data_IF_019240253270
#
_entry.id   IF_019240253270
#
_cell.length_a   1.000
_cell.length_b   1.000
_cell.length_c   1.000
_cell.angle_alpha   90.00
_cell.angle_beta   90.00
_cell.angle_gamma   90.00
#
_symmetry.space_group_name_H-M   'P 1'
#
loop_
_entity.id
_entity.type
_entity.pdbx_description
1 polymer ?
#
# COMPACT_ATOMS: atom_id res chain seq x y z
N UNK A 1 11.19 1.53 60.62
CA UNK A 1 11.05 0.71 59.85
C UNK A 1 10.11 0.82 58.47
N UNK A 2 8.56 1.71 59.26
CA UNK A 2 7.76 2.01 57.77
C UNK A 2 8.37 3.24 56.80
N UNK A 3 9.26 3.51 57.22
CA UNK A 3 9.84 5.00 56.10
C UNK A 3 10.99 4.86 55.10
N UNK A 4 11.64 3.26 55.71
CA UNK A 4 12.01 2.66 54.45
C UNK A 4 11.28 2.47 52.86
N UNK A 5 10.09 1.55 53.09
CA UNK A 5 9.22 1.22 52.68
C UNK A 5 9.08 2.59 51.30
N UNK A 6 8.59 3.47 51.62
CA UNK A 6 8.34 4.64 50.47
C UNK A 6 9.05 5.08 49.80
N UNK A 7 10.64 4.91 49.89
CA UNK A 7 11.56 5.07 49.22
C UNK A 7 11.80 3.82 47.90
N UNK A 8 11.45 2.72 48.34
CA UNK A 8 11.40 2.28 47.56
C UNK A 8 10.77 1.73 46.47
N UNK A 9 9.48 1.89 47.16
CA UNK A 9 7.93 2.10 45.93
C UNK A 9 8.20 3.35 44.76
N UNK A 10 9.07 4.18 45.42
CA UNK A 10 8.82 5.34 44.56
C UNK A 10 9.89 4.91 43.36
N UNK A 11 10.85 4.48 43.57
CA UNK A 11 12.35 3.91 42.58
C UNK A 11 11.84 3.35 41.50
N UNK A 12 10.28 2.28 41.74
CA UNK A 12 9.71 1.27 41.28
C UNK A 12 9.10 2.21 40.00
N UNK A 13 9.00 3.38 39.94
CA UNK A 13 8.05 3.67 38.80
C UNK A 13 8.76 4.87 37.83
N UNK A 14 10.36 4.59 38.26
CA UNK A 14 10.70 5.69 36.90
C UNK A 14 11.27 4.52 35.63
N UNK A 15 10.88 4.15 35.88
CA UNK A 15 11.08 3.56 33.96
C UNK A 15 11.51 4.44 33.15
N UNK A 16 12.66 4.43 32.71
CA UNK A 16 12.56 5.53 31.59
C UNK A 16 11.60 5.45 30.56
N UNK A 17 11.09 6.33 30.31
CA UNK A 17 9.83 6.19 28.98
C UNK A 17 11.08 6.01 28.00
N UNK A 18 11.14 5.33 27.22
CA UNK A 18 12.07 4.98 26.11
C UNK A 18 11.27 5.53 24.97
N UNK A 19 11.89 6.54 24.10
CA UNK A 19 11.43 7.58 23.38
C UNK A 19 11.09 6.45 22.39
N UNK A 20 9.82 6.04 22.08
CA UNK A 20 9.69 5.22 21.17
C UNK A 20 8.93 5.85 19.73
N UNK A 21 9.19 5.25 18.37
CA UNK A 21 9.17 5.98 16.86
C UNK A 21 8.50 4.03 16.69
N UNK A 22 6.84 4.59 16.13
CA UNK A 22 6.52 3.01 15.37
C UNK A 22 6.72 3.95 13.58
N UNK A 23 7.07 3.01 13.04
CA UNK A 23 6.50 2.94 11.50
C UNK A 23 5.37 1.74 11.44
N UNK A 24 4.76 2.63 10.36
CA UNK A 24 3.54 1.58 10.45
C UNK A 24 3.68 1.81 8.56
N UNK A 25 2.99 0.77 7.63
CA UNK A 25 2.64 0.41 6.31
C UNK A 25 1.22 0.82 6.15
N UNK A 26 0.93 1.29 5.15
CA UNK A 26 -0.46 1.17 5.12
C UNK A 26 -0.67 1.27 3.57
N UNK A 27 -1.73 0.14 3.04
CA UNK A 27 -2.33 0.21 1.85
C UNK A 27 -3.21 0.96 1.44
N UNK A 28 -3.16 2.05 0.21
CA UNK A 28 -3.79 3.20 -0.18
C UNK A 28 -4.34 2.40 -1.55
N UNK A 29 -3.98 1.43 -1.89
CA UNK A 29 -4.65 0.68 -3.02
C UNK A 29 -3.82 1.06 -4.22
N UNK A 30 -4.34 0.64 -5.33
CA UNK A 30 -3.50 0.75 -6.82
C UNK A 30 -1.97 0.33 -6.56
N UNK A 31 -1.45 -0.66 -5.75
CA UNK A 31 0.11 -0.54 -5.59
C UNK A 31 0.37 0.27 -5.08
N UNK A 32 -0.12 0.86 -3.93
CA UNK A 32 0.46 1.78 -3.70
C UNK A 32 0.26 1.71 -1.63
N UNK A 33 1.65 1.67 -1.03
CA UNK A 33 1.73 1.31 0.06
C UNK A 33 2.39 3.43 0.67
N UNK A 34 1.75 3.38 1.70
CA UNK A 34 2.12 4.40 2.57
C UNK A 34 2.94 4.21 3.76
N UNK A 35 4.43 4.52 4.01
CA UNK A 35 4.91 4.99 5.05
C UNK A 35 4.72 5.90 6.05
N UNK A 36 4.17 5.17 6.66
CA UNK A 36 3.50 6.45 8.26
C UNK A 36 4.57 6.36 8.90
N UNK A 37 4.57 7.65 10.07
CA UNK A 37 5.82 7.32 11.82
C UNK A 37 4.69 8.10 12.48
N UNK A 38 4.81 7.29 14.08
CA UNK A 38 4.01 7.83 15.41
C UNK A 38 5.62 7.98 16.14
N UNK A 39 5.67 8.93 17.10
CA UNK A 39 6.69 8.94 18.35
C UNK A 39 5.62 9.52 19.52
N UNK A 40 6.56 9.55 20.87
CA UNK A 40 6.53 10.11 21.88
C UNK A 40 7.29 11.53 21.69
N UNK A 41 8.49 11.75 20.98
CA UNK A 41 9.73 12.58 20.53
C UNK A 41 9.37 12.97 19.32
N UNK A 42 10.19 14.02 18.88
CA UNK A 42 10.08 14.68 17.80
C UNK A 42 12.28 13.75 17.36
N UNK A 43 10.94 13.29 15.80
CA UNK A 43 12.37 12.68 14.99
C UNK A 43 13.30 13.78 14.49
N UNK A 44 14.53 13.45 14.08
CA UNK A 44 15.77 14.00 13.41
C UNK A 44 15.55 14.00 11.94
N UNK A 45 15.90 12.36 12.17
CA UNK A 45 16.31 11.65 10.89
C UNK A 45 15.57 10.21 10.87
N UNK A 46 15.27 9.86 9.98
CA UNK A 46 14.88 8.03 9.78
C UNK A 46 16.57 7.78 8.09
N UNK A 47 16.38 6.82 8.97
CA UNK A 47 17.39 5.48 7.49
C UNK A 47 16.85 4.67 7.55
N UNK A 48 15.89 4.24 6.45
CA UNK A 48 15.33 3.06 6.37
C UNK A 48 15.37 2.53 5.55
N UNK A 49 15.56 0.44 4.97
CA UNK A 49 15.37 -0.11 4.28
C UNK A 49 14.03 -0.45 3.70
N UNK A 50 13.11 -0.59 3.20
CA UNK A 50 11.97 -0.66 2.45
C UNK A 50 12.42 -1.95 1.31
N UNK A 51 11.47 -3.11 1.61
CA UNK A 51 11.78 -4.14 0.91
C UNK A 51 9.96 -4.89 0.09
N UNK A 52 10.02 -5.05 -1.06
CA UNK A 52 8.72 -5.93 -1.85
C UNK A 52 9.32 -7.72 -1.46
N UNK A 53 8.66 -8.35 -1.63
CA UNK A 53 8.48 -9.92 -1.46
C UNK A 53 8.27 -10.35 -2.69
N UNK A 54 7.66 -9.34 -3.64
CA UNK A 54 7.27 -9.68 -5.15
C UNK A 54 7.40 -8.75 -5.74
N UNK A 55 7.95 -8.74 -7.72
CA UNK A 55 7.95 -7.23 -7.99
C UNK A 55 9.28 -5.97 -7.99
N UNK A 56 9.06 -5.05 -7.85
CA UNK A 56 9.73 -4.04 -7.84
C UNK A 56 8.77 -2.36 -7.47
N UNK A 57 9.75 -2.24 -6.56
CA UNK A 57 9.19 -0.62 -6.46
C UNK A 57 9.60 0.36 -7.46
N UNK A 58 9.13 0.60 -8.08
CA UNK A 58 8.65 1.39 -9.30
C UNK A 58 8.57 3.00 -9.02
N UNK A 59 8.21 3.55 -8.09
CA UNK A 59 8.29 4.93 -7.94
C UNK A 59 8.14 5.31 -6.28
N UNK A 60 8.25 6.59 -5.72
CA UNK A 60 8.02 7.34 -4.86
C UNK A 60 7.39 8.24 -4.77
N UNK A 61 6.67 8.89 -3.70
CA UNK A 61 6.15 10.01 -3.85
C UNK A 61 5.57 10.57 -2.32
N UNK A 62 4.49 11.74 -2.62
CA UNK A 62 4.11 11.92 -0.92
C UNK A 62 4.90 12.06 -0.05
N UNK A 63 6.45 12.99 -0.65
CA UNK A 63 7.16 13.24 0.48
C UNK A 63 7.38 14.59 0.84
N UNK A 64 7.55 15.09 1.75
CA UNK A 64 8.22 16.94 2.10
C UNK A 64 9.42 17.39 1.43
N UNK A 65 10.10 17.99 0.65
CA UNK A 65 11.35 18.65 0.19
C UNK A 65 11.28 20.61 0.66
N UNK A 66 12.93 20.40 1.02
CA UNK A 66 13.78 21.28 1.43
C UNK A 66 13.46 21.21 3.46
N UNK A 67 13.65 22.29 3.58
CA UNK A 67 14.07 22.81 5.16
C UNK A 67 12.59 23.72 5.30
N UNK A 68 12.52 24.06 6.92
CA UNK A 68 11.19 24.96 7.10
C UNK A 68 9.79 24.25 6.87
N UNK A 69 9.36 23.19 7.34
CA UNK A 69 8.26 22.67 6.04
C UNK A 69 7.05 21.43 6.47
N UNK A 70 7.67 21.42 7.75
CA UNK A 70 7.19 20.27 8.71
C UNK A 70 6.84 19.36 8.60
N UNK A 71 8.22 19.02 7.96
CA UNK A 71 8.03 17.67 7.14
C UNK A 71 9.77 17.43 7.16
N UNK A 72 10.37 15.88 6.45
CA UNK A 72 11.79 15.45 6.51
C UNK A 72 12.15 15.24 4.91
N UNK A 73 11.89 17.08 4.60
CA UNK A 73 12.72 17.71 3.33
C UNK A 73 13.94 17.20 2.77
N UNK A 74 14.97 16.94 4.15
CA UNK A 74 16.38 16.89 3.73
C UNK A 74 16.71 15.30 3.39
N UNK A 75 17.40 15.30 2.12
CA UNK A 75 17.86 13.79 1.57
C UNK A 75 19.38 13.47 1.89
N UNK A 76 20.17 13.19 3.15
CA UNK A 76 21.54 13.45 3.15
C UNK A 76 22.08 12.38 1.92
N UNK A 77 21.93 11.40 1.33
CA UNK A 77 22.36 10.79 0.55
C UNK A 77 22.47 11.14 -0.66
N UNK A 78 21.00 12.06 -1.63
CA UNK A 78 21.33 13.01 -2.45
C UNK A 78 21.78 13.94 -2.12
N UNK A 79 21.96 14.87 -1.16
CA UNK A 79 22.16 16.18 -0.44
C UNK A 79 23.41 16.80 -1.53
N UNK A 80 24.48 16.18 -1.38
CA UNK A 80 25.43 16.61 -1.84
C UNK A 80 25.86 16.24 -3.42
N UNK A 81 24.51 15.35 -4.16
CA UNK A 81 24.77 15.56 -5.24
C UNK A 81 23.71 16.30 -5.94
N UNK A 82 22.85 17.06 -5.46
CA UNK A 82 21.67 17.29 -6.06
C UNK A 82 21.45 18.94 -5.74
N UNK A 83 21.84 19.22 -4.24
CA UNK A 83 21.84 20.49 -3.80
C UNK A 83 23.34 21.43 -3.63
N UNK A 84 23.07 22.52 -4.35
CA UNK A 84 24.06 23.87 -3.95
C UNK A 84 23.61 24.49 -2.84
N UNK A 85 24.59 24.48 -2.21
CA UNK A 85 24.26 25.78 -0.56
C UNK A 85 25.04 26.75 -1.23
N UNK A 86 24.69 27.68 -1.00
CA UNK A 86 25.28 29.05 -1.02
C UNK A 86 26.35 29.40 0.22
N UNK A 87 27.78 29.57 -0.28
CA UNK A 87 29.03 29.07 0.60
C UNK A 87 28.56 30.56 1.67
N UNK A 88 28.12 31.54 0.80
CA UNK A 88 28.07 33.17 1.66
C UNK A 88 27.04 32.94 3.04
N UNK A 89 26.27 32.56 2.55
CA UNK A 89 25.10 32.53 3.62
C UNK A 89 24.19 31.34 3.56
N UNK A 90 24.97 29.74 3.94
CA UNK A 90 24.27 28.76 4.01
C UNK A 90 23.65 28.13 3.34
N UNK A 91 22.55 29.27 2.50
CA UNK A 91 21.12 28.89 2.40
C UNK A 91 21.06 28.46 1.19
N UNK A 92 20.12 27.14 0.31
CA UNK A 92 19.47 26.69 -0.46
C UNK A 92 18.50 27.80 -1.31
N UNK A 93 19.10 28.03 -2.42
CA UNK A 93 17.96 28.98 -3.43
C UNK A 93 16.91 28.13 -3.77
N UNK A 94 17.16 26.49 -4.31
CA UNK A 94 16.03 25.73 -5.20
C UNK A 94 16.38 24.29 -4.58
N UNK A 95 15.08 23.89 -3.85
CA UNK A 95 15.34 22.61 -3.21
C UNK A 95 14.26 21.84 -3.98
N UNK A 96 13.84 22.58 -5.75
CA UNK A 96 12.88 21.13 -6.39
C UNK A 96 13.93 20.56 -7.35
N UNK A 97 15.51 20.37 -7.12
CA UNK A 97 16.58 19.90 -8.12
C UNK A 97 15.47 18.78 -8.82
N UNK A 98 15.87 18.17 -9.59
CA UNK A 98 15.55 16.88 -10.58
C UNK A 98 16.38 16.02 -9.74
N UNK A 99 15.89 14.75 -9.66
CA UNK A 99 16.38 13.83 -9.02
C UNK A 99 16.83 14.22 -7.72
N UNK A 100 16.50 15.02 -6.95
CA UNK A 100 16.46 14.89 -5.49
C UNK A 100 15.47 14.16 -4.59
N UNK A 101 15.69 13.35 -4.14
CA UNK A 101 14.71 11.99 -3.73
C UNK A 101 15.20 11.62 -2.47
N UNK A 102 14.36 11.25 -1.43
CA UNK A 102 14.98 10.54 0.27
C UNK A 102 15.63 9.16 -0.63
N UNK A 103 15.45 8.37 -1.35
CA UNK A 103 15.81 7.21 -2.44
C UNK A 103 17.53 7.24 -2.53
N UNK A 104 18.36 6.61 -1.21
CA UNK A 104 19.92 6.31 -1.98
C UNK A 104 20.21 5.69 -3.55
N UNK A 105 21.48 6.71 -3.34
CA UNK A 105 21.93 5.57 -4.97
C UNK A 105 22.55 4.18 -4.39
N UNK A 106 21.87 3.33 -5.18
CA UNK A 106 22.53 1.77 -5.31
C UNK A 106 24.06 1.47 -5.07
N UNK A 107 24.78 2.31 -5.40
CA UNK A 107 26.05 2.59 -5.18
C UNK A 107 26.65 2.96 -3.99
N UNK A 108 25.58 3.25 -2.82
CA UNK A 108 25.73 4.01 -1.57
C UNK A 108 25.92 3.29 -1.06
N UNK A 109 27.00 3.08 0.14
CA UNK A 109 27.51 2.55 1.27
C UNK A 109 26.65 1.84 1.83
N UNK A 110 25.38 0.54 1.94
CA UNK A 110 24.44 0.20 2.88
C UNK A 110 23.42 0.65 2.41
N UNK A 111 23.26 1.24 0.78
CA UNK A 111 21.86 0.96 0.67
C UNK A 111 21.51 -0.17 -0.39
N UNK A 112 20.41 -0.03 -0.83
CA UNK A 112 20.02 -1.59 -1.55
C UNK A 112 19.37 -1.12 -3.14
N UNK A 113 19.11 -1.96 -3.51
CA UNK A 113 18.98 -1.84 -5.00
C UNK A 113 18.32 -0.55 -5.83
N UNK A 114 17.53 0.27 -5.31
CA UNK A 114 17.17 1.64 -5.74
C UNK A 114 15.50 1.59 -6.59
N UNK A 115 15.16 1.90 -7.13
CA UNK A 115 13.68 2.07 -7.81
C UNK A 115 14.34 1.16 -8.80
N UNK A 116 13.05 0.60 -9.07
CA UNK A 116 13.09 -0.38 -10.17
C UNK A 116 13.54 -1.98 -10.05
N UNK A 117 13.69 -1.71 -8.31
CA UNK A 117 14.28 -2.97 -7.97
C UNK A 117 13.26 -3.36 -6.90
N UNK A 118 13.81 -4.63 -6.19
CA UNK A 118 12.61 -5.39 -4.62
C UNK A 118 13.03 -4.65 -3.57
N UNK A 119 13.57 -3.71 -3.23
CA UNK A 119 14.61 -2.86 -2.44
C UNK A 119 14.66 -1.69 -2.45
N UNK A 120 14.28 -0.59 -1.41
CA UNK A 120 15.18 0.71 -1.89
C UNK A 120 15.89 1.40 -0.15
N UNK A 121 16.65 1.97 -0.26
CA UNK A 121 16.49 2.39 1.13
C UNK A 121 16.50 4.04 1.34
N UNK A 122 16.10 4.84 2.10
CA UNK A 122 15.32 5.97 1.90
C UNK A 122 16.51 6.52 3.45
N UNK A 123 16.52 8.02 2.75
CA UNK A 123 17.18 8.81 4.15
C UNK A 123 15.92 9.92 4.08
N UNK A 124 16.18 10.42 5.44
CA UNK A 124 15.09 11.63 5.45
C UNK A 124 15.10 12.42 6.65
N UNK A 125 15.55 13.26 6.72
CA UNK A 125 15.91 14.80 7.76
C UNK A 125 15.21 15.61 7.95
N UNK A 126 15.01 15.88 9.10
CA UNK A 126 13.85 17.36 9.13
C UNK A 126 15.03 18.54 9.73
N UNK A 127 15.21 19.54 9.23
CA UNK A 127 16.03 20.62 9.28
C UNK A 127 14.79 22.06 9.07
N UNK A 128 14.55 22.70 10.32
CA UNK A 128 13.54 24.07 10.62
C UNK A 128 13.77 25.03 11.68
N UNK A 129 13.51 26.00 11.38
CA UNK A 129 13.42 26.84 12.41
C UNK A 129 12.35 26.94 13.45
N UNK A 130 10.94 27.21 12.60
CA UNK A 130 9.50 27.44 13.07
C UNK A 130 8.69 26.12 12.92
N UNK A 131 8.93 25.58 12.05
CA UNK A 131 7.88 24.56 11.37
C UNK A 131 8.62 22.78 11.61
N UNK A 132 8.67 22.50 12.92
CA UNK A 132 9.03 21.31 13.05
C UNK A 132 8.02 20.37 12.72
N UNK A 133 8.52 19.33 12.23
CA UNK A 133 7.47 17.99 11.87
C UNK A 133 6.77 17.67 13.06
N UNK A 134 5.41 17.48 12.80
CA UNK A 134 4.33 16.37 14.01
C UNK A 134 5.20 15.65 14.52
N UNK A 135 4.34 15.05 15.81
CA UNK A 135 5.10 13.71 16.20
C UNK A 135 4.59 12.42 15.60
N UNK A 136 3.97 12.76 14.50
CA UNK A 136 3.12 11.64 13.62
C UNK A 136 2.67 12.06 11.95
N UNK A 137 2.96 11.51 10.95
CA UNK A 137 3.18 12.05 9.63
C UNK A 137 3.13 10.77 8.69
N UNK A 138 3.29 11.17 7.73
CA UNK A 138 3.90 10.65 6.32
C UNK A 138 5.18 10.73 6.30
N UNK A 139 5.61 9.79 6.17
CA UNK A 139 7.13 10.10 5.27
C UNK A 139 7.13 9.79 3.80
N UNK A 140 6.51 8.89 3.08
CA UNK A 140 6.51 8.40 1.93
C UNK A 140 5.23 7.73 1.52
N UNK A 141 5.00 7.72 0.00
CA UNK A 141 4.38 6.76 -0.75
C UNK A 141 5.06 5.72 -1.61
N UNK A 142 5.31 4.24 -1.62
CA UNK A 142 6.02 3.79 -2.60
C UNK A 142 5.02 3.28 -3.31
N UNK A 143 5.28 2.77 -4.68
CA UNK A 143 4.58 2.29 -5.74
C UNK A 143 5.11 0.77 -6.18
N UNK A 144 4.13 0.00 -5.74
CA UNK A 144 4.58 -1.79 -6.14
C UNK A 144 4.43 -1.72 -7.72
N UNK A 145 5.09 -2.88 -8.43
CA UNK A 145 4.63 -3.31 -10.07
C UNK A 145 3.45 -4.48 -9.90
N UNK A 146 3.03 -5.13 -8.81
CA UNK A 146 2.59 -5.80 -8.79
C UNK A 146 2.39 -5.88 -7.03
N UNK A 147 1.03 -6.71 -6.77
CA UNK A 147 0.57 -7.16 -5.36
C UNK A 147 1.51 -7.80 -4.72
N UNK A 148 2.17 -6.98 -3.29
CA UNK A 148 3.68 -7.56 -2.92
C UNK A 148 2.83 -7.41 -1.01
N UNK A 149 4.28 -7.65 -0.13
CA UNK A 149 4.17 -7.66 1.31
C UNK A 149 5.56 -6.90 1.39
N UNK A 150 5.28 -5.61 2.18
CA UNK A 150 6.17 -4.72 2.22
C UNK A 150 6.26 -4.40 3.61
N UNK A 151 8.14 -4.57 3.99
CA UNK A 151 8.45 -4.61 4.72
C UNK A 151 9.67 -3.99 4.83
N UNK A 152 9.64 -2.79 6.52
CA UNK A 152 10.17 -2.13 6.72
C UNK A 152 11.63 -2.32 7.35
N UNK A 153 12.45 -1.92 7.66
CA UNK A 153 13.74 -1.99 8.50
C UNK A 153 14.47 -0.57 8.97
N UNK A 154 14.71 -0.74 10.29
CA UNK A 154 16.27 0.28 10.40
C UNK A 154 17.56 -0.21 9.54
N UNK A 155 17.89 1.06 8.75
CA UNK A 155 19.53 1.09 8.43
C UNK A 155 20.48 1.65 9.36
N UNK A 156 21.52 0.68 10.21
CA UNK A 156 22.48 0.90 10.93
C UNK A 156 23.40 1.20 10.27
N UNK A 157 23.37 1.18 9.32
CA UNK A 157 25.27 1.20 8.47
C UNK A 157 25.08 2.97 8.35
N UNK A 158 23.41 3.50 7.87
CA UNK A 158 23.08 4.79 7.41
C UNK A 158 22.31 5.54 8.72
N UNK A 159 22.94 5.20 9.94
CA UNK A 159 22.11 6.15 11.10
C UNK A 159 20.67 5.72 11.84
N UNK A 160 20.04 4.67 10.88
CA UNK A 160 18.83 4.28 12.02
C UNK A 160 17.60 5.74 12.29
N UNK A 161 17.13 5.74 13.27
CA UNK A 161 16.33 6.57 13.38
C UNK A 161 16.83 7.65 14.55
N UNK A 162 16.87 9.28 14.36
CA UNK A 162 17.99 9.50 15.19
C UNK A 162 16.77 10.53 15.81
N UNK A 163 16.39 11.00 17.29
CA UNK A 163 15.69 12.34 17.63
C UNK A 163 16.47 13.39 17.82
N UNK A 164 15.50 14.14 18.60
CA UNK A 164 16.38 15.63 17.75
C UNK A 164 17.71 16.03 19.57
N UNK A 165 17.77 14.85 20.37
CA UNK A 165 18.88 14.93 21.21
C UNK A 165 20.06 14.48 20.21
N UNK A 166 19.69 13.44 19.03
CA UNK A 166 20.79 13.11 18.73
C UNK A 166 21.00 11.32 19.38
N UNK A 167 20.27 11.08 20.46
CA UNK A 167 20.12 9.70 20.74
C UNK A 167 19.45 9.10 19.45
N UNK A 168 19.54 7.37 19.17
CA UNK A 168 18.84 6.70 18.38
C UNK A 168 17.97 6.45 19.24
N UNK A 169 16.38 5.82 18.44
CA UNK A 169 15.17 6.09 18.63
C UNK A 169 15.05 4.18 19.04
N UNK A 170 14.05 4.03 20.17
CA UNK A 170 13.59 2.75 19.66
C UNK A 170 12.45 2.43 19.13
N UNK A 171 12.87 1.68 17.83
CA UNK A 171 11.69 1.84 16.80
C UNK A 171 10.78 0.09 16.89
N UNK A 172 9.59 0.63 16.79
CA UNK A 172 8.54 -0.46 16.65
C UNK A 172 7.93 -0.54 15.07
N UNK A 173 8.98 -1.79 14.39
CA UNK A 173 8.43 -2.05 13.09
C UNK A 173 7.36 -3.27 13.08
N UNK A 174 6.02 -3.52 13.97
CA UNK A 174 5.34 -4.51 14.03
C UNK A 174 4.35 -3.83 13.20
N UNK A 175 3.88 -2.89 12.87
CA UNK A 175 2.76 -1.94 11.91
C UNK A 175 3.58 -1.82 10.53
N UNK A 176 4.67 -2.44 9.99
CA UNK A 176 5.24 -2.35 8.81
C UNK A 176 5.88 -3.48 8.54
N UNK A 177 6.19 -4.26 9.01
CA UNK A 177 6.81 -5.43 8.63
C UNK A 177 5.42 -6.59 7.66
N UNK A 178 5.85 -7.23 6.52
CA UNK A 178 5.09 -8.52 5.87
C UNK A 178 3.95 -7.61 5.66
N UNK A 179 3.81 -6.15 5.30
CA UNK A 179 1.93 -5.55 5.34
C UNK A 179 1.51 -6.21 3.74
N UNK A 180 0.64 -6.72 3.52
CA UNK A 180 0.31 -6.89 2.30
C UNK A 180 -0.42 -5.61 1.77
N UNK A 181 -0.03 -5.50 0.56
CA UNK A 181 -0.38 -4.15 -0.22
C UNK A 181 -1.07 -4.71 -1.59
N UNK A 182 -2.12 -4.38 -1.86
CA UNK A 182 -3.02 -4.79 -2.89
C UNK A 182 -2.48 -3.89 -4.18
N UNK A 183 -2.32 -4.99 -5.33
CA UNK A 183 -1.71 -4.45 -6.52
C UNK A 183 -2.56 -3.79 -6.96
N UNK A 184 -2.74 -3.49 -8.51
CA UNK A 184 -3.27 -2.38 -9.28
C UNK A 184 -4.83 -2.61 -9.39
N UNK A 185 -5.60 -2.16 -8.38
CA UNK A 185 -6.82 -2.63 -8.06
C UNK A 185 -7.30 -3.31 -6.98
N UNK A 186 -7.28 -2.62 -5.93
CA UNK A 186 -8.51 -3.19 -4.80
C UNK A 186 -9.75 -3.59 -4.46
N UNK A 187 -9.77 -4.84 -4.17
CA UNK A 187 -11.14 -5.35 -4.19
C UNK A 187 -11.94 -3.89 -2.56
N UNK A 188 -12.84 -3.37 -3.17
CA UNK A 188 -13.87 -2.67 -2.06
C UNK A 188 -15.12 -2.71 -2.11
N UNK A 189 -15.55 -4.27 -2.62
CA UNK A 189 -16.68 -4.81 -2.60
C UNK A 189 -17.17 -5.03 -1.42
N UNK A 190 -18.55 -5.84 -0.83
CA UNK A 190 -18.75 -5.96 0.38
C UNK A 190 -18.04 -7.09 0.81
N UNK A 191 -17.92 -8.22 0.39
CA UNK A 191 -17.08 -9.57 0.63
C UNK A 191 -15.87 -9.67 0.49
N UNK A 192 -14.77 -9.27 1.44
CA UNK A 192 -13.20 -9.37 1.42
C UNK A 192 -12.91 -10.59 1.29
N UNK A 193 -13.44 -11.48 2.36
CA UNK A 193 -13.28 -12.66 2.80
C UNK A 193 -13.75 -13.78 1.88
N UNK A 194 -14.97 -13.85 0.97
CA UNK A 194 -15.00 -14.45 0.13
C UNK A 194 -13.82 -13.87 -1.22
N UNK A 195 -13.84 -12.93 -1.38
CA UNK A 195 -12.19 -12.40 -2.73
C UNK A 195 -11.05 -13.21 -2.58
N UNK A 196 -10.73 -13.14 -1.10
CA UNK A 196 -9.78 -14.56 -0.61
C UNK A 196 -9.85 -15.21 -0.97
N UNK A 197 -10.83 -15.68 -0.01
CA UNK A 197 -11.15 -17.63 -0.51
C UNK A 197 -11.11 -18.13 -1.60
N UNK A 198 -11.41 -17.13 -2.88
CA UNK A 198 -11.64 -17.40 -3.96
C UNK A 198 -10.05 -17.10 -5.22
N UNK A 199 -9.01 -16.62 -4.19
CA UNK A 199 -7.81 -16.33 -4.79
C UNK A 199 -7.62 -15.02 -5.77
N UNK A 200 -7.92 -13.81 -5.09
CA UNK A 200 -8.17 -12.69 -5.66
C UNK A 200 -8.62 -12.45 -6.85
N UNK A 201 -9.58 -12.67 -7.26
CA UNK A 201 -10.25 -12.57 -8.96
C UNK A 201 -9.99 -11.14 -9.17
N UNK A 202 -8.98 -10.71 -10.61
CA UNK A 202 -8.96 -9.08 -10.81
C UNK A 202 -10.30 -8.72 -10.98
N UNK A 203 -11.35 -9.72 -12.13
CA UNK A 203 -12.78 -9.47 -12.42
C UNK A 203 -13.81 -8.78 -11.15
N UNK A 204 -13.65 -9.25 -9.73
CA UNK A 204 -13.88 -8.67 -8.68
C UNK A 204 -13.80 -7.16 -8.29
N UNK A 205 -13.05 -6.80 -9.09
CA UNK A 205 -12.28 -5.32 -8.72
C UNK A 205 -12.59 -4.12 -9.29
N UNK A 206 -13.77 -3.45 -8.55
CA UNK A 206 -14.50 -2.39 -9.66
C UNK A 206 -13.92 -1.42 -10.42
N UNK A 207 -12.52 -1.37 -9.93
CA UNK A 207 -11.29 -0.37 -11.02
C UNK A 207 -11.24 -1.08 -12.19
N UNK A 208 -11.63 -2.90 -12.46
CA UNK A 208 -11.04 -3.44 -13.19
C UNK A 208 -12.63 -4.11 -14.32
N UNK A 209 -13.27 -4.21 -13.75
CA UNK A 209 -14.73 -4.52 -13.69
C UNK A 209 -16.11 -3.57 -13.05
N UNK A 210 -16.07 -2.69 -13.69
CA UNK A 210 -17.07 -1.73 -13.09
C UNK A 210 -18.51 -2.58 -12.98
N UNK A 211 -19.14 -3.50 -14.02
CA UNK A 211 -19.87 -3.67 -14.09
C UNK A 211 -20.01 -5.44 -13.54
N UNK A 212 -19.44 -5.66 -12.61
CA UNK A 212 -19.05 -7.19 -12.83
C UNK A 212 -20.24 -7.50 -11.94
N UNK A 213 -20.57 -7.28 -10.81
CA UNK A 213 -21.67 -7.34 -10.01
C UNK A 213 -23.07 -6.76 -10.22
N UNK A 214 -23.26 -6.44 -11.66
CA UNK A 214 -24.14 -6.40 -12.94
C UNK A 214 -24.12 -7.76 -13.82
N UNK A 215 -23.55 -8.64 -13.95
CA UNK A 215 -23.73 -9.96 -14.64
C UNK A 215 -22.76 -9.91 -15.80
N UNK A 216 -21.67 -8.94 -15.93
CA UNK A 216 -21.08 -8.59 -16.70
C UNK A 216 -19.61 -9.42 -16.46
N UNK A 217 -19.46 -10.52 -17.12
CA UNK A 217 -18.84 -11.34 -16.22
C UNK A 217 -16.98 -10.78 -17.41
N UNK A 218 -17.39 -10.87 -18.66
CA UNK A 218 -15.65 -10.65 -19.43
C UNK A 218 -15.72 -9.10 -19.31
N UNK A 219 -16.06 -7.82 -18.73
CA UNK A 219 -15.68 -6.80 -19.04
C UNK A 219 -15.92 -5.76 -20.76
N UNK A 220 -16.23 -6.88 -21.58
CA UNK A 220 -16.64 -6.28 -22.52
C UNK A 220 -18.21 -6.12 -23.70
N UNK A 221 -18.33 -4.77 -23.44
CA UNK A 221 -19.79 -4.55 -24.55
C UNK A 221 -20.00 -5.37 -26.06
N UNK A 222 -21.09 -6.04 -26.33
CA UNK A 222 -21.54 -6.62 -27.67
C UNK A 222 -22.14 -5.89 -28.57
N UNK A 223 -22.38 -6.38 -29.50
CA UNK A 223 -23.28 -5.26 -30.86
C UNK A 223 -22.97 -4.40 -30.75
N UNK A 224 -23.79 -3.35 -31.90
CA UNK A 224 -23.70 -2.55 -32.14
C UNK A 224 -24.49 -1.39 -31.29
N UNK A 225 -25.37 -1.85 -30.19
CA UNK A 225 -26.02 -1.39 -29.07
C UNK A 225 -25.35 -1.49 -27.67
N UNK A 226 -23.80 -2.00 -27.58
CA UNK A 226 -22.94 -1.92 -26.69
C UNK A 226 -23.91 -2.75 -25.16
N UNK A 227 -24.26 -3.27 -25.74
CA UNK A 227 -24.68 -4.78 -24.61
C UNK A 227 -23.54 -5.13 -23.80
N UNK A 228 -23.52 -4.90 -22.76
CA UNK A 228 -22.71 -4.80 -20.96
C UNK A 228 -22.87 -6.75 -21.01
N UNK A 229 -24.01 -7.15 -20.57
CA UNK A 229 -24.72 -7.78 -20.15
C UNK A 229 -24.81 -8.75 -21.76
N UNK A 230 -24.48 -9.67 -22.19
CA UNK A 230 -24.95 -10.51 -23.42
C UNK A 230 -24.30 -11.81 -23.43
N UNK A 231 -23.95 -12.77 -24.36
CA UNK A 231 -24.20 -13.92 -24.95
C UNK A 231 -22.63 -14.58 -24.50
N UNK A 232 -21.55 -13.86 -24.31
CA UNK A 232 -20.30 -14.06 -23.72
C UNK A 232 -20.30 -14.30 -22.09
N UNK A 233 -21.24 -13.50 -21.38
CA UNK A 233 -21.86 -13.46 -20.22
C UNK A 233 -22.02 -14.86 -19.58
N UNK A 234 -22.98 -15.06 -20.37
CA UNK A 234 -23.88 -15.83 -20.38
C UNK A 234 -23.22 -17.51 -20.23
N UNK A 235 -21.90 -17.52 -21.68
CA UNK A 235 -21.37 -18.64 -21.66
C UNK A 235 -20.58 -19.19 -20.69
N UNK A 236 -19.77 -17.34 -19.88
CA UNK A 236 -18.65 -17.93 -18.82
C UNK A 236 -19.86 -18.23 -17.56
N UNK A 237 -20.90 -18.20 -17.43
CA UNK A 237 -21.82 -18.62 -16.43
C UNK A 237 -22.03 -19.81 -16.88
N UNK A 238 -22.90 -20.39 -17.37
CA UNK A 238 -22.65 -21.88 -18.01
C UNK A 238 -21.63 -22.49 -17.74
N UNK A 239 -20.45 -22.31 -18.13
CA UNK A 239 -19.31 -22.80 -17.90
C UNK A 239 -18.72 -23.27 -16.29
N UNK A 240 -19.47 -21.99 -15.60
CA UNK A 240 -19.14 -22.10 -14.06
C UNK A 240 -20.36 -22.82 -13.45
N UNK A 241 -21.56 -23.15 -14.08
CA UNK A 241 -23.14 -23.04 -13.81
C UNK A 241 -22.82 -24.40 -12.49
N UNK A 242 -23.24 -24.44 -11.04
CA UNK A 242 -23.38 -25.31 -10.30
C UNK A 242 -22.22 -25.69 -9.83
N UNK A 243 -20.86 -25.05 -9.91
CA UNK A 243 -19.83 -25.53 -9.77
C UNK A 243 -19.33 -24.67 -8.41
N UNK A 244 -18.82 -25.66 -7.53
CA UNK A 244 -17.46 -25.36 -6.57
C UNK A 244 -16.17 -24.54 -7.25
N UNK A 245 -15.53 -23.53 -6.50
CA UNK A 245 -14.30 -23.05 -6.29
C UNK A 245 -13.67 -23.99 -7.02
N UNK A 246 -13.04 -24.86 -6.38
CA UNK A 246 -12.01 -25.72 -6.94
C UNK A 246 -12.51 -26.67 -7.90
N UNK A 247 -13.70 -26.85 -8.67
CA UNK A 247 -13.86 -27.44 -9.90
C UNK A 247 -13.84 -26.10 -11.04
N UNK A 248 -13.87 -24.99 -10.95
CA UNK A 248 -13.83 -23.85 -11.57
C UNK A 248 -12.65 -23.08 -11.67
N UNK A 249 -11.76 -23.18 -10.60
CA UNK A 249 -9.98 -22.41 -10.56
C UNK A 249 -9.05 -23.16 -11.91
N UNK A 250 -8.46 -21.97 -12.37
CA UNK A 250 -7.79 -22.09 -13.41
C UNK A 250 -8.60 -22.52 -14.47
N UNK A 251 -9.79 -22.01 -14.96
CA UNK A 251 -10.44 -22.36 -16.17
C UNK A 251 -11.22 -21.25 -16.58
N UNK A 252 -11.23 -20.76 -17.96
CA UNK A 252 -11.26 -19.80 -18.55
C UNK A 252 -12.20 -20.15 -19.55
N UNK A 253 -12.96 -19.43 -20.40
CA UNK A 253 -13.57 -19.23 -21.69
C UNK A 253 -13.26 -17.91 -22.40
N UNK A 254 -12.74 -18.47 -23.02
CA UNK A 254 -12.21 -16.95 -23.91
C UNK A 254 -11.35 -15.85 -23.47
N UNK A 255 -10.67 -16.50 -22.48
CA UNK A 255 -9.96 -16.06 -21.57
C UNK A 255 -10.04 -15.10 -20.32
N UNK A 256 -11.47 -15.77 -20.04
CA UNK A 256 -11.88 -15.00 -18.83
C UNK A 256 -12.10 -15.94 -17.97
N UNK A 257 -11.87 -15.90 -16.75
CA UNK A 257 -12.01 -16.60 -15.62
C UNK A 257 -13.16 -16.98 -15.27
N UNK A 258 -13.64 -18.38 -14.84
CA UNK A 258 -15.31 -18.75 -14.72
C UNK A 258 -15.32 -17.90 -13.29
N UNK A 259 -15.01 -18.10 -12.28
CA UNK A 259 -15.13 -17.10 -11.50
C UNK A 259 -15.57 -15.75 -11.41
N UNK A 260 -15.27 -15.35 -12.40
CA UNK A 260 -15.67 -13.64 -12.93
C UNK A 260 -17.48 -13.80 -13.09
N UNK A 261 -17.86 -14.84 -13.14
CA UNK A 261 -19.45 -15.27 -13.36
C UNK A 261 -20.42 -15.19 -11.99
N UNK A 262 -18.90 -15.20 -10.71
CA UNK A 262 -19.91 -15.09 -9.84
C UNK A 262 -20.16 -13.85 -9.20
N UNK A 263 -21.47 -13.35 -9.64
CA UNK A 263 -21.75 -11.70 -10.00
C UNK A 263 -22.31 -11.45 -8.21
N UNK A 264 -22.59 -11.95 -7.38
CA UNK A 264 -22.83 -11.86 -6.03
C UNK A 264 -21.67 -11.53 -5.11
N UNK A 265 -20.60 -12.87 -5.60
CA UNK A 265 -19.93 -12.93 -4.69
C UNK A 265 -19.88 -14.14 -3.68
N UNK A 266 -21.07 -14.65 -3.65
CA UNK A 266 -21.33 -15.15 -2.60
C UNK A 266 -21.42 -16.99 -3.02
N UNK A 267 -21.24 -17.93 -1.79
CA UNK A 267 -21.14 -19.45 -2.19
C UNK A 267 -22.72 -19.80 -2.21
N UNK A 268 -23.35 -20.26 -3.31
CA UNK A 268 -24.81 -20.72 -2.96
C UNK A 268 -24.72 -22.59 -2.64
N UNK A 269 -25.70 -22.79 -1.47
CA UNK A 269 -26.15 -23.95 -0.79
C UNK A 269 -25.06 -24.67 -0.26
N UNK A 270 -25.35 -26.24 -0.18
CA UNK A 270 -24.51 -27.31 0.64
C UNK A 270 -23.46 -27.40 -0.38
N UNK A 271 -23.31 -27.26 -1.23
CA UNK A 271 -21.99 -27.80 -2.03
C UNK A 271 -21.07 -26.71 -2.39
N UNK A 272 -21.31 -25.30 -2.10
CA UNK A 272 -20.86 -23.78 -2.05
C UNK A 272 -20.32 -23.51 -3.60
N UNK A 273 -21.63 -23.69 -4.44
CA UNK A 273 -21.69 -23.45 -5.52
C UNK A 273 -21.17 -21.87 -6.02
N UNK A 274 -20.38 -21.34 -6.74
CA UNK A 274 -19.57 -19.86 -6.68
C UNK A 274 -20.97 -19.55 -8.05
N UNK A 275 -21.39 -19.91 -8.63
CA UNK A 275 -22.05 -19.73 -10.17
C UNK A 275 -23.49 -20.15 -9.98
N UNK A 276 -24.20 -19.88 -9.18
CA UNK A 276 -25.99 -20.25 -9.17
C UNK A 276 -27.07 -19.51 -9.44
N UNK A 277 -28.40 -19.66 -8.83
CA UNK A 277 -29.55 -18.85 -9.32
C UNK A 277 -29.37 -17.77 -8.64
N UNK A 278 -28.64 -17.17 -8.07
CA UNK A 278 -28.56 -15.68 -7.55
C UNK A 278 -27.66 -14.89 -8.64
N UNK A 279 -26.36 -15.04 -9.50
CA UNK A 279 -25.84 -14.86 -10.32
C UNK A 279 -26.73 -15.24 -11.69
N UNK A 280 -27.54 -16.14 -11.81
CA UNK A 280 -28.70 -15.99 -13.02
C UNK A 280 -29.74 -14.56 -13.20
N UNK A 281 -30.14 -14.50 -11.78
CA UNK A 281 -31.22 -13.11 -11.57
C UNK A 281 -30.47 -12.18 -11.57
N UNK A 282 -28.74 -12.16 -11.15
CA UNK A 282 -28.18 -10.71 -11.53
C UNK A 282 -28.08 -10.61 -12.80
N UNK A 283 -27.72 -11.44 -14.12
CA UNK A 283 -27.61 -11.56 -15.17
C UNK A 283 -28.91 -11.61 -15.92
N UNK A 284 -29.78 -12.02 -15.68
CA UNK A 284 -31.35 -11.76 -16.19
C UNK A 284 -31.76 -10.55 -15.79
N UNK A 285 -31.18 -9.73 -14.41
CA UNK A 285 -32.24 -8.43 -14.41
C UNK A 285 -30.97 -7.36 -15.17
N UNK A 286 -30.36 -7.57 -15.71
CA UNK A 286 -29.08 -6.72 -16.46
C UNK A 286 -29.03 -6.87 -17.91
N UNK A 287 -29.88 -8.15 -18.22
CA UNK A 287 -29.58 -8.88 -20.19
C UNK A 287 -29.75 -7.87 -20.66
N UNK A 288 -28.99 -7.73 -21.86
CA UNK A 288 -28.96 -6.63 -22.97
C UNK A 288 -29.64 -5.05 -22.79
N UNK A 289 -29.65 -4.89 -21.37
CA UNK A 289 -29.58 -3.57 -20.60
C UNK A 289 -28.93 -2.53 -21.69
N UNK A 290 -29.27 -1.44 -22.86
CA UNK A 290 -28.80 -0.01 -23.57
C UNK A 290 -28.21 0.37 -22.76
N UNK A 291 -26.43 0.67 -22.63
CA UNK A 291 -25.87 1.73 -22.90
C UNK A 291 -26.22 2.50 -21.43
N UNK A 292 -25.83 2.42 -20.73
CA UNK A 292 -25.97 3.30 -19.48
C UNK A 292 -24.50 3.24 -19.25
N UNK A 293 -24.36 4.68 -18.00
CA UNK A 293 -22.83 4.71 -17.41
C UNK A 293 -22.86 3.50 -16.42
N UNK A 294 -21.24 3.20 -16.29
CA UNK A 294 -20.87 1.78 -15.10
C UNK A 294 -21.78 2.23 -14.06
N UNK A 295 -22.68 1.04 -13.73
CA UNK A 295 -23.03 1.63 -12.09
C UNK A 295 -21.58 0.80 -11.49
N UNK A 296 -21.63 1.40 -10.57
CA UNK A 296 -20.06 1.56 -9.56
C UNK A 296 -20.71 0.06 -8.81
N UNK A 297 -20.03 -0.89 -9.00
CA UNK A 297 -19.41 -2.30 -8.04
C UNK A 297 -18.91 -1.50 -7.09
N UNK A 298 -19.24 -2.22 -5.80
CA UNK A 298 -18.97 -1.80 -4.59
C UNK A 298 -17.28 -2.03 -4.58
#
# INVERSE_FOLDING_TARGET
MKKIILALVVVILTTPAWASVAITVKDLGEGKAAIDYSGTELVRAFALDITVDAGTIDAISDFAVGDDNNGYGVFPANFSRHITVDATTGEVSDWAVAGYTPVAAADDPGALGGLGTNGITIEMGSLYDTKAPALEGRLCVITCSEACKVTVTTNATRGNVVLEDASEATVDLAGATDVQIGGVGNYTGPQPDEWQAVGNPDCWIASINARQCKGDADGLSQGKQKYWVSTSDLDILIGAWNKSFAEIDGQTIGGVPLICADFDHMPQGKQKYRVSTNDLDILIANWQAADSPAADCP
#
